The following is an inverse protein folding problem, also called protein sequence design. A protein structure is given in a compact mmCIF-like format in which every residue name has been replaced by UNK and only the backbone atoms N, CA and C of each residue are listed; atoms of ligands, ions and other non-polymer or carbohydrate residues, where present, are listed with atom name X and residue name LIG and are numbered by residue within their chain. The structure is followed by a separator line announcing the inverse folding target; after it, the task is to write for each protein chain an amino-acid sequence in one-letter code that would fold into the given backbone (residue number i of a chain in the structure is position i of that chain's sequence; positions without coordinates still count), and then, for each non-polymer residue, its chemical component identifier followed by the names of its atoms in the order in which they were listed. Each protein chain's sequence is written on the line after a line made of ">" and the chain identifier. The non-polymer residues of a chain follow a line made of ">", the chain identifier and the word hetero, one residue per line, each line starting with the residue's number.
data_IF_118590996881
#
_entry.id   IF_118590996881
#
_cell.length_a   1.000
_cell.length_b   1.000
_cell.length_c   1.000
_cell.angle_alpha   90.00
_cell.angle_beta   90.00
_cell.angle_gamma   90.00
#
_symmetry.space_group_name_H-M   'P 1'
#
loop_
_entity.id
_entity.type
_entity.pdbx_description
1 polymer ?
#
# COMPACT_ATOMS: atom_id res chain seq x y z
N UNK A 1 16.52 15.12 -19.45
CA UNK A 1 15.64 13.87 -19.60
C UNK A 1 15.86 12.83 -18.36
N UNK A 2 15.47 12.98 -17.34
CA UNK A 2 15.57 12.46 -16.16
C UNK A 2 14.59 11.10 -15.77
N UNK A 3 14.80 9.88 -16.10
CA UNK A 3 13.71 9.41 -15.78
C UNK A 3 13.88 8.65 -14.46
N UNK A 4 13.11 9.45 -14.05
CA UNK A 4 12.88 9.00 -12.40
C UNK A 4 12.53 7.68 -12.05
N UNK A 5 13.25 6.09 -11.95
CA UNK A 5 12.73 5.12 -12.25
C UNK A 5 12.51 5.17 -10.54
N UNK A 6 11.43 5.32 -10.72
CA UNK A 6 10.57 5.02 -8.97
C UNK A 6 10.61 3.53 -8.49
N UNK A 7 12.21 3.34 -8.69
CA UNK A 7 12.57 1.51 -7.71
C UNK A 7 11.48 1.91 -6.68
N UNK A 8 10.25 1.91 -6.68
CA UNK A 8 9.34 0.58 -6.08
C UNK A 8 9.73 -0.56 -5.37
N UNK A 9 10.34 -0.28 -4.13
CA UNK A 9 11.12 -1.42 -3.25
C UNK A 9 10.12 -2.86 -3.66
N UNK A 10 10.61 -3.55 -4.29
CA UNK A 10 10.31 -4.63 -4.89
C UNK A 10 8.99 -5.11 -3.64
N UNK A 11 7.61 -4.70 -4.20
CA UNK A 11 6.82 -6.13 -3.13
C UNK A 11 6.70 -7.16 -3.38
N UNK A 12 7.78 -7.96 -3.32
CA UNK A 12 8.00 -8.96 -3.30
C UNK A 12 8.68 -9.31 -2.01
N UNK A 13 8.29 -8.32 -0.76
CA UNK A 13 8.37 -8.98 0.93
C UNK A 13 6.76 -8.67 0.79
N UNK A 14 5.80 -9.44 0.24
CA UNK A 14 4.62 -9.79 0.52
C UNK A 14 5.19 -10.84 1.72
N UNK A 15 5.06 -10.22 3.13
CA UNK A 15 5.58 -11.10 4.28
C UNK A 15 4.86 -12.11 4.26
N UNK A 16 5.00 -13.34 4.30
CA UNK A 16 4.28 -14.64 4.55
C UNK A 16 2.89 -15.06 5.91
N UNK A 17 3.16 -13.60 6.61
CA UNK A 17 2.29 -13.50 7.59
C UNK A 17 0.88 -12.88 6.65
N UNK A 18 0.90 -12.58 5.24
CA UNK A 18 -0.15 -12.32 4.99
C UNK A 18 -0.74 -13.21 4.12
N UNK A 19 -0.04 -14.35 3.80
CA UNK A 19 -1.01 -15.02 3.00
C UNK A 19 -2.03 -15.69 3.76
N UNK A 20 -2.10 -16.04 4.81
CA UNK A 20 -3.25 -16.41 5.51
C UNK A 20 -4.16 -15.70 5.70
N UNK A 21 -3.96 -14.46 5.87
CA UNK A 21 -4.84 -12.98 6.09
C UNK A 21 -5.50 -12.79 4.93
N UNK A 22 -4.83 -12.50 3.55
CA UNK A 22 -5.81 -12.67 2.21
C UNK A 22 -6.16 -14.13 2.25
N UNK A 23 -5.98 -15.24 2.11
CA UNK A 23 -6.67 -16.33 2.31
C UNK A 23 -8.43 -16.17 3.11
N UNK A 24 -7.79 -15.73 4.55
CA UNK A 24 -9.28 -15.61 4.97
C UNK A 24 -10.07 -14.54 4.64
N UNK A 25 -9.26 -13.19 3.48
CA UNK A 25 -10.62 -12.49 2.92
C UNK A 25 -11.63 -13.00 1.88
N UNK A 26 -11.04 -14.35 1.46
CA UNK A 26 -11.90 -15.08 0.56
C UNK A 26 -13.88 -15.16 1.35
N UNK A 27 -13.35 -15.57 2.86
CA UNK A 27 -14.57 -15.83 3.56
C UNK A 27 -15.72 -14.45 4.29
N UNK A 28 -14.90 -13.36 3.73
CA UNK A 28 -15.48 -12.03 4.42
C UNK A 28 -16.98 -11.73 3.58
N UNK A 29 -17.66 -10.80 4.07
CA UNK A 29 -18.63 -10.74 3.63
C UNK A 29 -18.42 -9.33 2.14
N UNK A 30 -19.91 -8.76 1.63
CA UNK A 30 -19.39 -7.85 0.13
C UNK A 30 -18.54 -6.76 1.03
N UNK A 31 -19.64 -6.46 2.11
CA UNK A 31 -19.67 -5.07 2.81
C UNK A 31 -18.33 -5.14 3.28
N UNK A 32 -17.90 -5.62 4.02
CA UNK A 32 -16.16 -6.19 4.48
C UNK A 32 -15.33 -5.60 3.63
N UNK A 33 -15.48 -6.66 2.43
CA UNK A 33 -14.47 -6.75 1.14
C UNK A 33 -14.62 -4.69 0.61
N UNK A 34 -15.97 -4.01 0.56
CA UNK A 34 -16.30 -3.00 0.45
C UNK A 34 -15.11 -2.04 1.40
N UNK A 35 -15.22 -2.34 2.69
CA UNK A 35 -14.54 -1.09 3.05
C UNK A 35 -13.52 -1.27 3.32
N UNK A 36 -12.19 -2.65 2.93
CA UNK A 36 -11.53 -2.81 2.60
C UNK A 36 -11.07 -2.34 1.53
N UNK A 37 -11.93 -2.00 0.60
CA UNK A 37 -11.66 -1.55 -0.79
C UNK A 37 -11.63 -0.09 -1.01
N UNK A 38 -12.07 0.58 -0.22
CA UNK A 38 -12.06 1.40 0.20
C UNK A 38 -11.18 2.73 1.16
N UNK A 39 -10.67 1.06 1.80
CA UNK A 39 -9.55 1.69 2.92
C UNK A 39 -8.21 2.89 2.27
N UNK A 40 -8.37 3.75 3.20
CA UNK A 40 -7.04 4.91 2.02
C UNK A 40 -6.58 4.96 3.60
N UNK A 41 -5.06 4.75 2.92
CA UNK A 41 -4.22 5.13 4.10
C UNK A 41 -4.12 6.68 4.63
N UNK A 42 -4.06 6.76 5.93
CA UNK A 42 -3.89 8.34 6.84
C UNK A 42 -3.00 9.44 6.04
N UNK A 43 -3.77 10.40 5.88
CA UNK A 43 -3.24 11.78 4.58
C UNK A 43 -1.46 11.94 5.59
N UNK A 44 -1.86 11.81 6.70
CA UNK A 44 -0.40 11.91 8.00
C UNK A 44 0.70 10.59 7.67
N UNK A 45 0.16 10.06 7.25
CA UNK A 45 1.57 8.25 7.07
C UNK A 45 1.81 8.65 5.86
N UNK A 46 1.35 9.24 4.80
CA UNK A 46 1.33 9.40 3.46
C UNK A 46 2.53 10.32 3.63
N UNK A 47 2.02 11.68 3.95
CA UNK A 47 2.98 13.12 4.17
C UNK A 47 4.48 12.43 5.02
N UNK A 48 4.45 11.74 5.68
CA UNK A 48 5.31 11.42 6.41
C UNK A 48 6.46 9.98 5.55
N UNK A 49 5.87 8.95 5.09
CA UNK A 49 6.25 8.99 3.87
C UNK A 49 6.87 9.24 3.12
N UNK A 50 6.64 10.48 2.27
CA UNK A 50 7.07 11.22 1.17
C UNK A 50 8.08 11.80 1.76
N UNK A 51 8.05 12.26 3.06
CA UNK A 51 9.17 13.61 3.74
C UNK A 51 10.42 11.93 3.97
N UNK A 52 10.17 11.45 4.84
CA UNK A 52 11.55 10.38 4.64
C UNK A 52 12.20 9.80 3.65
N UNK A 53 11.15 9.35 2.51
CA UNK A 53 11.50 9.17 1.16
C UNK A 53 12.57 10.77 0.15
N UNK A 54 12.20 11.68 0.63
CA UNK A 54 12.91 13.09 0.05
C UNK A 54 14.46 13.26 1.07
N UNK A 55 13.94 12.63 2.56
CA UNK A 55 15.78 12.94 2.85
C UNK A 55 16.20 11.52 2.85
N UNK A 56 15.95 10.45 2.47
CA UNK A 56 16.67 9.59 2.24
C UNK A 56 17.24 10.00 0.14
N UNK A 57 16.82 9.81 -0.46
CA UNK A 57 16.99 10.57 -1.37
C UNK A 57 17.85 11.75 -0.91
N UNK A 58 17.89 13.00 -0.58
CA UNK A 58 18.97 13.50 -0.42
C UNK A 58 20.56 13.22 0.63
N UNK A 59 20.02 11.77 1.01
CA UNK A 59 21.10 11.02 1.92
C UNK A 59 21.14 11.90 3.37
N UNK A 60 20.20 12.15 3.61
CA UNK A 60 20.40 12.74 5.05
C UNK A 60 19.63 11.97 6.02
N UNK A 61 18.95 11.11 6.02
CA UNK A 61 18.04 10.00 6.29
C UNK A 61 19.06 8.78 7.17
N UNK A 62 18.57 9.35 8.63
CA UNK A 62 19.46 8.38 9.98
C UNK A 62 19.11 7.32 9.66
N UNK A 63 19.52 6.47 11.07
CA UNK A 63 19.11 5.07 10.98
C UNK A 63 17.94 4.78 11.66
N UNK A 64 17.05 5.94 12.26
CA UNK A 64 15.81 5.89 13.10
C UNK A 64 14.86 6.17 11.97
N UNK A 65 15.12 7.34 10.89
CA UNK A 65 14.53 7.63 9.81
C UNK A 65 14.38 5.92 8.49
N UNK A 66 15.63 5.60 8.55
CA UNK A 66 15.63 4.42 8.16
C UNK A 66 14.90 3.19 8.31
N UNK A 67 14.43 3.36 9.48
CA UNK A 67 13.21 2.21 10.35
C UNK A 67 12.14 2.32 10.38
N UNK A 68 11.78 3.88 10.42
CA UNK A 68 10.61 4.35 10.30
C UNK A 68 10.03 3.91 9.00
N UNK A 69 10.82 4.49 8.03
CA UNK A 69 10.50 4.77 7.01
C UNK A 69 10.34 3.04 6.14
N UNK A 70 10.93 1.84 6.46
CA UNK A 70 10.87 0.74 6.01
C UNK A 70 9.74 -0.22 6.86
N UNK A 71 9.34 0.43 8.02
CA UNK A 71 7.83 0.06 8.29
C UNK A 71 6.70 1.08 7.86
N UNK A 72 6.54 2.09 7.57
CA UNK A 72 5.88 2.79 6.82
C UNK A 72 5.89 2.16 5.66
N UNK A 73 6.66 1.63 4.49
CA UNK A 73 6.55 0.75 3.34
C UNK A 73 5.68 -0.21 3.58
N UNK A 74 6.61 -0.80 4.83
CA UNK A 74 5.42 -2.51 4.68
C UNK A 74 4.22 -1.93 5.40
N UNK A 75 3.62 -1.05 5.97
CA UNK A 75 2.38 -0.81 5.99
C UNK A 75 1.68 -0.76 5.34
N UNK A 76 2.01 0.18 4.26
CA UNK A 76 1.43 0.75 3.13
C UNK A 76 1.65 -0.52 2.36
N UNK A 77 2.51 -1.51 1.60
CA UNK A 77 2.41 -2.81 0.91
C UNK A 77 1.42 -3.51 1.80
N UNK A 78 1.09 -3.95 2.53
CA UNK A 78 0.19 -4.43 3.80
C UNK A 78 -1.41 -4.08 3.31
N UNK A 79 -1.49 -2.28 3.35
CA UNK A 79 -2.37 -2.07 3.08
C UNK A 79 -3.11 -2.30 1.77
N UNK A 80 -2.13 -1.94 0.58
CA UNK A 80 -2.23 -2.15 -0.69
C UNK A 80 -2.79 -3.64 -0.97
N UNK A 81 -2.05 -4.64 -0.89
CA UNK A 81 -2.58 -6.08 -0.83
C UNK A 81 -3.54 -6.58 -0.72
N UNK A 82 -4.12 -5.99 0.72
CA UNK A 82 -5.58 -6.42 1.22
C UNK A 82 -6.65 -5.29 0.08
N UNK A 83 -6.25 -4.25 -0.21
CA UNK A 83 -7.21 -3.62 -0.85
C UNK A 83 -7.44 -4.09 -2.38
N UNK A 84 -6.09 -4.46 -2.74
CA UNK A 84 -5.96 -5.08 -4.41
C UNK A 84 -6.68 -6.87 -4.50
N UNK A 85 -7.08 -7.66 -3.10
CA UNK A 85 -7.33 -8.39 -2.80
C UNK A 85 -8.54 -8.83 -2.76
N UNK A 86 -9.10 -7.44 -1.60
CA UNK A 86 -10.59 -7.01 -1.63
C UNK A 86 -11.71 -6.72 -3.02
N UNK A 87 -10.75 -5.80 -3.65
CA UNK A 87 -11.25 -5.97 -4.83
C UNK A 87 -11.43 -6.77 -6.06
N UNK A 88 -10.36 -7.56 -6.03
CA UNK A 88 -10.02 -8.65 -7.03
C UNK A 88 -11.65 -9.98 -6.47
N UNK A 89 -11.73 -9.96 -5.09
CA UNK A 89 -13.19 -10.84 -4.94
C UNK A 89 -14.44 -10.41 -4.92
N UNK A 90 -14.20 -8.80 -4.80
CA UNK A 90 -15.74 -8.46 -5.62
C UNK A 90 -15.92 -8.29 -7.10
N UNK A 91 -14.99 -8.43 -7.81
CA UNK A 91 -14.72 -8.29 -9.52
C UNK A 91 -15.56 -10.05 -9.58
N UNK A 92 -14.67 -10.86 -8.33
CA UNK A 92 -15.65 -12.42 -8.94
C UNK A 92 -16.89 -12.71 -8.38
N UNK A 93 -17.29 -11.65 -7.50
CA UNK A 93 -18.74 -11.60 -7.56
C UNK A 93 -19.45 -10.78 -8.00
N UNK A 94 -19.08 -10.21 -8.85
CA UNK A 94 -20.19 -9.14 -9.54
C UNK A 94 -20.62 -8.04 -9.10
N UNK A 95 -19.76 -7.76 -7.85
CA UNK A 95 -20.15 -6.51 -7.29
C UNK A 95 -19.46 -5.36 -7.94
N UNK A 96 -19.93 -4.17 -7.91
CA UNK A 96 -18.77 -2.90 -8.08
C UNK A 96 -17.94 -2.78 -6.93
N UNK A 97 -17.13 -2.32 -7.56
CA UNK A 97 -15.66 -1.95 -7.09
C UNK A 97 -15.25 -0.70 -7.20
N UNK A 98 -14.57 0.12 -6.44
CA UNK A 98 -13.92 1.04 -6.34
C UNK A 98 -13.00 1.44 -7.40
N UNK A 99 -12.81 2.90 -8.06
CA UNK A 99 -11.70 2.99 -8.77
C UNK A 99 -10.48 3.06 -7.93
N UNK A 100 -9.37 2.16 -8.00
CA UNK A 100 -8.14 1.96 -7.62
C UNK A 100 -7.82 3.37 -7.86
N UNK A 101 -7.62 4.66 -7.77
CA UNK A 101 -6.56 5.22 -7.76
C UNK A 101 -5.47 5.33 -7.44
N UNK A 102 -4.30 5.22 -8.53
CA UNK A 102 -2.92 5.26 -8.01
C UNK A 102 -2.75 6.38 -7.76
N UNK A 103 -2.00 6.67 -6.29
CA UNK A 103 -1.26 7.57 -6.02
C UNK A 103 -0.96 8.69 -7.18
N UNK A 104 -1.29 10.25 -7.34
CA UNK A 104 -0.86 10.42 -8.66
C UNK A 104 0.13 10.65 -8.24
N UNK A 105 1.52 10.65 -8.90
CA UNK A 105 2.86 11.89 -8.34
C UNK A 105 2.60 12.81 -8.72
N UNK A 106 2.46 13.98 -7.66
CA UNK A 106 2.61 15.47 -7.91
C UNK A 106 3.08 15.83 -9.08
N UNK A 107 2.69 16.89 -10.17
CA UNK A 107 3.41 17.46 -10.89
C UNK A 107 4.57 18.08 -10.57
#
# INVERSE_FOLDING_TARGET
>A
METLTATLPLLDDAPADMAGELAAMAHLSDEALQELAHGMIPPERQELLHDLLDEQGRGELDETGQRELAALMAEYGRHMLRRAKAVGLLIARGRPVPVLSRPSPDP
#
